data_IF_954221265348
#
_entry.id   IF_954221265348
#
_cell.length_a   1.000
_cell.length_b   1.000
_cell.length_c   1.000
_cell.angle_alpha   90.00
_cell.angle_beta   90.00
_cell.angle_gamma   90.00
#
_symmetry.space_group_name_H-M   'P 1'
#
loop_
_entity.id
_entity.type
_entity.pdbx_description
1 polymer ?
#
# COMPACT_ATOMS: atom_id res chain seq x y z
N UNK A 1 18.24 5.26 -7.39
CA UNK A 1 18.73 6.85 -6.97
C UNK A 1 17.33 7.36 -5.96
N UNK A 2 17.44 7.72 -5.03
CA UNK A 2 16.19 7.99 -4.25
C UNK A 2 15.66 9.45 -4.56
N UNK A 3 14.81 10.27 -4.51
CA UNK A 3 14.81 11.18 -4.97
C UNK A 3 13.19 11.91 -3.71
N UNK A 4 13.69 13.32 -3.69
CA UNK A 4 12.88 13.73 -2.94
C UNK A 4 12.08 14.70 -3.72
N UNK A 5 11.16 14.19 -4.53
CA UNK A 5 10.09 14.70 -6.07
C UNK A 5 8.65 13.89 -5.00
N UNK A 6 7.76 14.67 -4.53
CA UNK A 6 6.71 14.16 -4.22
C UNK A 6 5.50 14.52 -4.93
N UNK A 7 5.48 13.74 -6.14
CA UNK A 7 4.40 13.78 -7.26
C UNK A 7 3.31 12.26 -7.20
N UNK A 8 2.75 12.35 -8.19
CA UNK A 8 1.74 11.01 -8.58
C UNK A 8 2.46 9.96 -8.85
N UNK A 9 3.53 10.89 -10.07
CA UNK A 9 5.08 10.00 -11.14
C UNK A 9 5.28 8.41 -9.98
N UNK A 10 6.21 9.13 -9.09
CA UNK A 10 6.97 8.54 -7.95
C UNK A 10 5.87 8.01 -7.12
N UNK A 11 4.61 8.17 -7.01
CA UNK A 11 3.77 7.72 -6.09
C UNK A 11 3.37 6.06 -6.47
N UNK A 12 2.87 6.55 -8.06
CA UNK A 12 2.89 5.84 -8.94
C UNK A 12 4.02 4.48 -8.62
N UNK A 13 5.34 4.88 -8.72
CA UNK A 13 6.42 3.97 -8.89
C UNK A 13 6.24 2.97 -7.25
N UNK A 14 6.07 4.01 -6.44
CA UNK A 14 6.24 3.42 -5.14
C UNK A 14 5.13 2.27 -5.24
N UNK A 15 3.62 1.98 -5.92
CA UNK A 15 2.82 1.35 -5.38
C UNK A 15 3.19 0.19 -6.20
N UNK A 16 3.36 0.22 -7.94
CA UNK A 16 4.12 -0.88 -8.27
C UNK A 16 5.49 -1.64 -7.67
N UNK A 17 6.51 -0.82 -7.17
CA UNK A 17 7.17 -1.89 -6.49
C UNK A 17 7.10 -2.22 -5.20
N UNK A 18 6.02 -1.71 -5.06
CA UNK A 18 5.26 -2.44 -3.27
C UNK A 18 4.33 -3.68 -3.80
N UNK A 19 3.60 -3.60 -4.71
CA UNK A 19 2.92 -5.08 -4.65
C UNK A 19 3.45 -6.08 -5.71
N UNK A 20 4.46 -5.31 -6.32
CA UNK A 20 5.70 -6.52 -7.29
C UNK A 20 6.18 -7.29 -5.91
N UNK A 21 6.39 -6.51 -4.81
CA UNK A 21 7.12 -7.48 -3.30
C UNK A 21 6.25 -8.13 -3.15
N UNK A 22 4.65 -7.61 -3.06
CA UNK A 22 4.03 -8.30 -2.44
C UNK A 22 3.71 -9.76 -2.37
N UNK A 23 3.52 -9.67 -3.97
CA UNK A 23 3.19 -10.90 -4.86
C UNK A 23 4.18 -12.18 -5.06
N UNK A 24 5.41 -11.48 -4.52
CA UNK A 24 6.41 -12.68 -4.50
C UNK A 24 6.54 -12.66 -2.80
N UNK A 25 5.39 -12.50 -1.76
CA UNK A 25 5.84 -12.90 -0.23
C UNK A 25 4.91 -13.85 0.10
N UNK A 26 5.12 -14.79 0.71
CA UNK A 26 4.36 -16.47 0.93
C UNK A 26 3.42 -15.81 1.58
N UNK A 27 2.83 -15.47 2.66
CA UNK A 27 2.18 -14.46 3.77
C UNK A 27 1.76 -13.81 2.87
N UNK A 28 1.76 -12.64 2.06
CA UNK A 28 0.66 -11.57 1.48
C UNK A 28 -0.01 -12.39 0.34
N UNK A 29 0.70 -12.65 -0.27
CA UNK A 29 0.20 -13.20 -1.94
C UNK A 29 -0.93 -13.38 -1.88
N UNK A 30 -1.50 -14.83 -1.12
CA UNK A 30 -2.86 -15.50 -1.34
C UNK A 30 -3.88 -14.26 -1.00
N UNK A 31 -4.07 -13.51 -0.25
CA UNK A 31 -4.87 -12.38 -0.39
C UNK A 31 -4.63 -11.40 -1.11
N UNK A 32 -4.23 -11.02 -1.63
CA UNK A 32 -4.07 -9.96 -2.99
C UNK A 32 -4.78 -10.98 -4.31
N UNK A 33 -3.74 -12.41 -4.65
CA UNK A 33 -4.04 -13.22 -5.32
C UNK A 33 -5.59 -13.45 -5.27
N UNK A 34 -6.06 -13.91 -4.27
CA UNK A 34 -7.67 -13.89 -4.16
C UNK A 34 -8.44 -13.12 -4.69
N UNK A 35 -8.38 -12.02 -4.27
CA UNK A 35 -9.36 -10.59 -4.49
C UNK A 35 -8.71 -9.78 -6.00
N UNK A 36 -7.99 -10.13 -6.29
CA UNK A 36 -7.23 -9.30 -7.62
C UNK A 36 -6.72 -10.12 -8.73
N UNK A 37 -6.37 -11.30 -8.41
CA UNK A 37 -5.94 -12.30 -9.41
C UNK A 37 -4.20 -12.33 -9.44
N UNK A 38 -3.50 -13.48 -10.38
CA UNK A 38 -2.08 -13.30 -10.22
C UNK A 38 -1.39 -12.26 -10.79
N UNK A 39 -2.23 -11.67 -11.56
CA UNK A 39 -1.12 -10.97 -13.31
C UNK A 39 -1.53 -9.70 -12.71
N UNK A 40 -0.33 -9.00 -12.39
CA UNK A 40 -0.25 -7.31 -11.97
C UNK A 40 -0.34 -6.57 -13.43
N UNK A 41 -0.46 -7.39 -14.34
CA UNK A 41 -1.02 -6.48 -16.22
C UNK A 41 -2.35 -6.66 -16.16
N UNK A 42 -3.07 -7.37 -15.54
CA UNK A 42 -4.60 -7.20 -15.52
C UNK A 42 -4.96 -6.11 -15.56
N UNK A 43 -6.22 -5.65 -16.08
CA UNK A 43 -7.38 -4.93 -15.66
C UNK A 43 -7.71 -4.44 -14.19
N UNK A 44 -7.94 -5.53 -13.76
CA UNK A 44 -8.23 -5.46 -12.60
C UNK A 44 -7.35 -4.47 -11.24
N UNK A 45 -5.63 -5.40 -11.42
CA UNK A 45 -4.62 -5.09 -10.78
C UNK A 45 -4.48 -3.21 -11.29
N UNK A 46 -4.80 -3.47 -12.54
CA UNK A 46 -4.21 -1.52 -13.06
C UNK A 46 -5.34 -0.84 -12.53
N UNK A 47 -6.48 -1.21 -12.17
CA UNK A 47 -7.55 0.00 -11.82
C UNK A 47 -6.86 -0.16 -10.31
N UNK A 48 -6.95 -0.96 -9.49
CA UNK A 48 -6.36 -0.98 -7.76
C UNK A 48 -5.41 -0.50 -8.14
N UNK A 49 -4.09 -0.40 -9.10
CA UNK A 49 -3.09 0.53 -8.81
C UNK A 49 -2.97 1.85 -8.38
N UNK A 50 -4.23 2.15 -9.58
CA UNK A 50 -4.36 3.38 -10.00
C UNK A 50 -5.19 3.77 -8.94
N UNK A 51 -5.85 3.59 -7.99
CA UNK A 51 -6.94 3.88 -7.07
C UNK A 51 -6.08 4.12 -5.63
N UNK A 52 -4.91 3.15 -5.04
CA UNK A 52 -4.16 3.34 -4.69
C UNK A 52 -2.95 4.22 -4.63
N UNK A 53 -2.52 4.78 -5.94
CA UNK A 53 -1.70 5.85 -6.17
C UNK A 53 -2.55 7.28 -5.75
N UNK A 54 -3.81 7.17 -6.07
CA UNK A 54 -4.74 8.71 -5.70
C UNK A 54 -4.93 8.44 -4.49
N UNK A 55 -5.03 7.35 -3.77
CA UNK A 55 -4.86 7.04 -1.61
C UNK A 55 -3.84 8.02 -1.37
N UNK A 56 -2.43 7.60 -1.80
CA UNK A 56 -1.54 7.99 -0.84
C UNK A 56 -1.22 9.45 -1.86
N UNK A 57 -1.35 9.73 -3.11
CA UNK A 57 -1.43 11.04 -3.23
C UNK A 57 -2.29 12.21 -2.72
N UNK A 58 -3.26 11.89 -2.12
CA UNK A 58 -4.18 12.39 -1.47
C UNK A 58 -4.16 12.75 0.38
N UNK A 59 -3.52 11.49 0.69
CA UNK A 59 -2.95 11.37 1.81
C UNK A 59 -1.59 12.03 2.31
N UNK A 60 -0.71 12.07 1.69
CA UNK A 60 0.34 12.32 1.74
C UNK A 60 0.55 13.84 1.17
N UNK A 61 -0.02 14.57 0.31
CA UNK A 61 0.06 15.75 -0.16
C UNK A 61 -1.21 16.61 -0.08
N UNK A 62 -2.39 15.93 0.82
CA UNK A 62 -3.99 16.87 1.16
C UNK A 62 -4.15 17.07 0.10
N UNK A 63 -3.79 16.79 -1.56
CA UNK A 63 -4.22 17.09 -2.62
C UNK A 63 -4.93 15.79 -3.72
N UNK A 64 -5.87 15.59 -4.32
CA UNK A 64 -6.23 14.67 -4.97
C UNK A 64 -7.28 14.18 -5.06
N UNK A 65 -7.49 13.10 -5.56
CA UNK A 65 -9.19 12.56 -6.31
C UNK A 65 -9.52 11.44 -5.59
N UNK A 66 -9.00 11.20 -4.17
CA UNK A 66 -9.77 9.51 -3.32
C UNK A 66 -10.70 10.13 -2.41
N UNK A 67 -11.75 9.65 -3.03
CA UNK A 67 -12.72 10.01 -1.54
C UNK A 67 -13.50 8.48 -0.87
N UNK A 68 -12.96 7.86 -1.22
CA UNK A 68 -13.13 6.25 -0.47
C UNK A 68 -13.01 6.07 0.85
N UNK A 69 -13.41 4.87 1.30
CA UNK A 69 -12.45 4.35 2.85
C UNK A 69 -11.91 2.95 2.40
N UNK A 70 -10.83 2.92 3.10
CA UNK A 70 -9.88 1.70 2.59
C UNK A 70 -10.22 0.65 3.39
N UNK A 71 -10.92 1.14 4.42
CA UNK A 71 -11.06 0.00 5.82
C UNK A 71 -12.28 -1.09 5.36
N UNK A 72 -13.76 -0.64 5.09
CA UNK A 72 -14.05 -1.85 4.66
C UNK A 72 -14.47 -2.75 3.96
N UNK A 73 -13.16 -2.77 2.65
CA UNK A 73 -13.17 -3.75 2.13
C UNK A 73 -12.12 -4.79 2.63
N UNK A 74 -11.00 -3.86 3.41
CA UNK A 74 -10.62 -4.98 4.07
C UNK A 74 -10.81 -5.85 5.09
N UNK A 75 -11.51 -5.03 6.00
CA UNK A 75 -12.76 -6.18 6.74
C UNK A 75 -12.85 -7.27 6.18
N UNK A 76 -13.37 -7.51 4.78
CA UNK A 76 -13.86 -8.57 4.05
C UNK A 76 -13.24 -9.79 3.62
N UNK A 77 -11.80 -9.35 3.76
CA UNK A 77 -10.45 -10.26 3.99
C UNK A 77 -10.62 -10.90 4.90
N UNK A 78 -10.45 -12.83 4.61
CA UNK A 78 -10.59 -13.56 5.87
C UNK A 78 -9.14 -13.96 6.03
N UNK A 79 -8.84 -14.28 7.07
CA UNK A 79 -7.27 -14.62 7.69
C UNK A 79 -6.64 -13.67 7.55
N UNK A 80 -7.11 -12.40 7.78
CA UNK A 80 -5.93 -11.60 8.05
C UNK A 80 -5.45 -11.45 9.73
N UNK A 81 -3.88 -11.02 9.93
CA UNK A 81 -3.70 -11.29 11.43
C UNK A 81 -2.60 -10.40 11.43
N UNK A 82 -2.37 -10.39 12.56
CA UNK A 82 -1.50 -9.36 13.31
C UNK A 82 -0.08 -8.83 12.21
N UNK A 83 0.25 -10.57 12.09
CA UNK A 83 1.62 -11.21 11.03
C UNK A 83 1.96 -10.38 9.66
N UNK A 84 0.15 -10.74 9.43
CA UNK A 84 0.19 -10.01 8.40
C UNK A 84 0.35 -8.42 7.82
N UNK A 85 -0.23 -8.00 8.85
CA UNK A 85 -0.17 -6.48 8.80
C UNK A 85 1.79 -5.90 8.88
N UNK A 86 2.15 -6.86 10.24
CA UNK A 86 3.68 -6.74 10.11
C UNK A 86 4.73 -6.88 8.72
N UNK A 87 3.95 -7.79 8.31
CA UNK A 87 5.00 -8.25 6.74
C UNK A 87 4.25 -7.13 6.14
N UNK A 88 3.42 -6.24 5.52
CA UNK A 88 3.18 -5.49 4.93
C UNK A 88 3.59 -3.97 5.14
N UNK A 89 3.91 -3.68 7.02
CA UNK A 89 4.23 -2.65 6.80
C UNK A 89 6.12 -2.53 6.25
N UNK A 90 6.56 -4.12 7.08
CA UNK A 90 7.98 -4.09 6.45
C UNK A 90 8.43 -3.92 4.90
N UNK A 91 7.23 -4.51 4.21
CA UNK A 91 7.83 -4.44 2.81
C UNK A 91 7.32 -2.99 2.20
N UNK A 92 6.65 -2.18 2.80
CA UNK A 92 6.45 -0.65 2.23
C UNK A 92 6.99 -0.12 2.56
N UNK A 93 7.85 -0.12 3.82
CA UNK A 93 8.65 0.66 4.06
C UNK A 93 10.26 0.16 3.19
N UNK A 94 10.48 -1.19 3.19
CA UNK A 94 11.10 -1.14 2.25
C UNK A 94 11.43 -0.33 0.52
N UNK A 95 10.31 -0.58 0.13
CA UNK A 95 9.90 -0.48 -1.12
C UNK A 95 9.99 1.36 -1.31
N UNK A 96 9.47 2.61 0.15
CA UNK A 96 9.44 3.63 0.18
C UNK A 96 10.85 4.40 0.39
N UNK A 97 11.48 3.42 0.95
CA UNK A 97 12.91 3.86 1.23
C UNK A 97 13.98 3.40 -0.34
N UNK A 98 13.26 2.60 -1.33
CA UNK A 98 13.93 2.40 -2.40
C UNK A 98 14.01 3.61 -3.50
N UNK A 99 12.79 4.10 -3.27
CA UNK A 99 12.35 5.45 -4.41
C UNK A 99 12.62 7.15 -3.19
N UNK A 100 12.23 7.25 -2.41
CA UNK A 100 12.20 8.57 -1.95
C UNK A 100 13.50 8.51 -0.87
N UNK A 101 13.93 9.74 -0.48
CA UNK A 101 14.67 10.43 -0.13
C UNK A 101 14.30 10.26 1.61
N UNK A 102 15.07 10.20 2.85
CA UNK A 102 14.35 10.05 4.09
C UNK A 102 13.49 11.04 4.44
N UNK A 103 13.59 12.29 4.07
CA UNK A 103 12.03 13.19 4.76
C UNK A 103 11.28 13.11 4.07
N UNK A 104 10.98 12.20 2.60
CA UNK A 104 9.75 12.15 2.14
C UNK A 104 9.24 10.57 2.48
N UNK A 105 10.23 9.58 2.90
CA UNK A 105 10.05 8.04 2.91
C UNK A 105 9.25 8.72 4.73
N UNK A 106 9.79 9.21 5.53
CA UNK A 106 8.98 9.63 6.66
C UNK A 106 7.44 9.64 6.72
N UNK A 107 7.27 10.98 5.84
CA UNK A 107 5.55 10.83 5.42
C UNK A 107 4.67 9.57 5.23
N UNK A 108 5.36 8.70 4.79
CA UNK A 108 4.69 7.37 4.06
C UNK A 108 4.83 6.71 5.10
N UNK A 109 5.89 6.13 6.00
CA UNK A 109 5.90 5.75 7.18
C UNK A 109 5.13 5.90 8.66
N UNK A 110 4.74 7.69 8.50
CA UNK A 110 4.04 7.60 9.73
C UNK A 110 2.78 7.00 9.20
N UNK A 111 1.98 7.83 7.92
CA UNK A 111 0.79 7.04 7.06
C UNK A 111 0.23 6.23 7.51
N UNK A 112 1.48 4.76 7.12
CA UNK A 112 1.23 3.81 6.80
C UNK A 112 1.32 3.49 8.53
N UNK A 113 1.85 3.38 9.33
CA UNK A 113 2.10 2.81 10.59
C UNK A 113 0.53 3.05 11.28
N UNK A 114 0.15 4.52 11.27
CA UNK A 114 -1.15 4.74 11.83
C UNK A 114 -2.26 4.17 11.37
N UNK A 115 -2.25 3.80 9.65
CA UNK A 115 -3.40 2.77 9.07
C UNK A 115 -3.38 1.71 9.38
N UNK A 116 -1.80 0.79 9.28
CA UNK A 116 -1.72 -0.45 9.55
C UNK A 116 -2.69 -0.59 11.32
N UNK A 117 -1.99 0.37 12.05
CA UNK A 117 -2.59 0.49 13.40
C UNK A 117 -4.11 0.45 13.52
N UNK A 118 -5.31 0.88 12.89
CA UNK A 118 -6.08 1.44 12.61
C UNK A 118 -7.20 0.26 12.22
N UNK A 119 -6.44 -0.91 11.07
CA UNK A 119 -6.72 -1.75 10.66
C UNK A 119 -7.27 -2.58 11.49
N UNK A 120 -5.77 -2.72 12.34
CA UNK A 120 -5.55 -4.24 13.52
C UNK A 120 -6.74 -4.21 14.42
N UNK A 121 -7.04 -2.41 15.29
CA UNK A 121 -7.47 -2.57 16.18
C UNK A 121 -9.19 -2.61 15.87
N UNK A 122 -9.68 -2.12 14.54
CA UNK A 122 -10.70 -2.69 14.13
C UNK A 122 -11.13 -4.20 13.70
N UNK A 123 -10.11 -4.35 13.49
CA UNK A 123 -10.41 -6.07 13.34
C UNK A 123 -10.13 -7.08 14.32
N UNK A 124 -9.67 -6.64 15.56
CA UNK A 124 -9.64 -6.90 16.72
C UNK A 124 -8.20 -7.93 17.08
N UNK A 125 -7.23 -7.76 16.47
CA UNK A 125 -6.13 -8.16 16.83
C UNK A 125 -4.97 -7.38 16.87
#
# INVERSE_FOLDING_TARGET
VQTNQLDKKNINKLVITFYTRVLKDEKLAPFFIEHLGPDMKSQTWETHMDLLTDFWTTLVTGSGDYRGFPFPPHAQMSGLDREAFETWIKLFFESVDKIFTEDIAMKFKEKSSIIASNFMRNLGI
#
